data_IF_219554294960
#
_entry.id   IF_219554294960
#
_cell.length_a   1.000
_cell.length_b   1.000
_cell.length_c   1.000
_cell.angle_alpha   90.00
_cell.angle_beta   90.00
_cell.angle_gamma   90.00
#
_symmetry.space_group_name_H-M   'P 1'
#
loop_
_entity.id
_entity.type
_entity.pdbx_description
1 polymer ?
#
# COMPACT_ATOMS: atom_id res chain seq x y z
N UNK A 1 -12.58 10.99 0.61
CA UNK A 1 -11.47 10.99 0.70
C UNK A 1 -10.42 10.89 -0.45
N UNK A 2 -9.77 11.54 -0.51
CA UNK A 2 -8.71 10.84 -1.65
C UNK A 2 -7.41 11.37 -1.49
N UNK A 3 -5.73 10.74 -1.54
CA UNK A 3 -4.78 11.04 -1.05
C UNK A 3 -4.32 11.47 -2.22
N UNK A 4 -3.79 12.46 -2.19
CA UNK A 4 -3.00 13.45 -3.29
C UNK A 4 -1.70 13.48 -2.83
N UNK A 5 -1.20 13.80 -4.35
CA UNK A 5 0.46 13.73 -4.24
C UNK A 5 1.58 13.79 -2.75
N UNK A 6 0.90 14.80 -2.32
CA UNK A 6 1.65 15.15 -0.71
C UNK A 6 1.69 14.09 0.05
N UNK A 7 0.53 13.47 0.04
CA UNK A 7 -0.09 12.52 0.93
C UNK A 7 0.64 11.29 0.34
N UNK A 8 0.86 10.98 -0.62
CA UNK A 8 1.68 9.55 -0.98
C UNK A 8 3.28 9.56 -0.75
N UNK A 9 3.50 11.14 -1.27
CA UNK A 9 5.12 11.61 -1.07
C UNK A 9 5.50 11.19 0.53
N UNK A 10 4.49 11.59 1.73
CA UNK A 10 4.70 11.16 3.06
C UNK A 10 4.75 9.91 3.80
N UNK A 11 3.50 9.49 2.69
CA UNK A 11 4.03 7.83 3.00
C UNK A 11 5.08 6.95 2.64
N UNK A 12 5.65 7.48 1.52
CA UNK A 12 6.76 7.12 0.63
C UNK A 12 8.03 6.88 1.76
N UNK A 13 7.85 8.06 2.35
CA UNK A 13 8.85 9.03 3.45
C UNK A 13 9.15 8.04 4.34
N UNK A 14 7.92 7.43 5.00
CA UNK A 14 7.39 6.78 6.67
C UNK A 14 7.68 5.30 6.03
N UNK A 15 7.16 5.15 4.97
CA UNK A 15 7.41 3.42 4.73
C UNK A 15 8.68 2.87 4.21
N UNK A 16 9.51 3.55 3.72
CA UNK A 16 10.74 3.21 3.34
C UNK A 16 10.53 2.92 1.78
N UNK A 17 11.60 2.37 0.91
CA UNK A 17 11.72 1.56 0.10
C UNK A 17 13.03 0.58 -0.16
N UNK A 18 12.03 -0.75 -0.38
CA UNK A 18 12.60 -1.70 -0.70
C UNK A 18 12.44 -2.83 -2.15
N UNK A 19 13.37 -2.79 -2.47
CA UNK A 19 13.18 -3.35 -4.47
C UNK A 19 12.64 -4.78 -4.11
N UNK A 20 13.41 -5.36 -2.81
CA UNK A 20 13.28 -6.93 -2.76
C UNK A 20 12.51 -7.32 -1.97
N UNK A 21 11.76 -8.34 -1.52
CA UNK A 21 11.13 -8.97 -0.45
C UNK A 21 11.75 -9.10 0.85
N UNK A 22 11.37 -8.75 2.09
CA UNK A 22 11.99 -8.63 3.06
C UNK A 22 10.50 -9.04 4.09
N UNK A 23 11.06 -9.12 5.11
CA UNK A 23 10.58 -9.27 6.59
C UNK A 23 10.48 -8.48 7.25
N UNK A 24 9.05 -8.21 7.83
CA UNK A 24 8.97 -7.02 8.93
C UNK A 24 9.06 -7.57 10.22
N UNK A 25 9.40 -6.99 11.20
CA UNK A 25 9.53 -7.19 12.80
C UNK A 25 8.65 -7.96 12.99
N UNK A 26 7.25 -8.71 12.39
CA UNK A 26 6.27 -9.60 12.33
C UNK A 26 6.80 -11.12 11.72
N UNK A 27 7.37 -10.85 10.96
CA UNK A 27 7.68 -12.07 9.84
C UNK A 27 6.97 -11.88 9.25
N UNK A 28 6.42 -10.46 7.92
CA UNK A 28 5.19 -10.84 7.28
C UNK A 28 6.10 -10.11 5.96
N UNK A 29 5.94 -11.09 4.68
CA UNK A 29 6.72 -10.33 3.75
C UNK A 29 6.25 -9.25 2.87
N UNK A 30 7.23 -8.65 2.75
CA UNK A 30 7.08 -6.83 2.52
C UNK A 30 8.07 -6.85 1.25
N UNK A 31 7.48 -5.79 0.04
CA UNK A 31 8.37 -5.22 -0.79
C UNK A 31 7.56 -3.75 -1.00
N UNK A 32 8.26 -3.36 -1.84
CA UNK A 32 8.55 -1.70 -2.38
C UNK A 32 8.10 -0.78 -1.46
N UNK A 33 7.12 -0.03 -0.97
CA UNK A 33 6.36 1.05 -0.11
C UNK A 33 6.04 0.44 1.37
N UNK A 34 5.96 -0.78 1.16
CA UNK A 34 5.53 -1.82 2.07
C UNK A 34 4.41 -2.46 2.05
N UNK A 35 4.18 -2.71 0.77
CA UNK A 35 3.18 -3.58 0.22
C UNK A 35 3.27 -4.66 0.71
N UNK A 36 2.30 -5.85 1.06
CA UNK A 36 2.22 -7.29 1.37
C UNK A 36 1.83 -7.69 -0.14
N UNK A 37 1.24 -7.49 -0.84
CA UNK A 37 1.04 -7.99 -2.27
C UNK A 37 1.77 -7.63 -3.27
N UNK A 38 1.56 -8.62 -4.51
CA UNK A 38 2.18 -8.44 -5.64
C UNK A 38 1.67 -7.33 -7.01
N UNK A 39 1.69 -7.47 -7.82
CA UNK A 39 1.22 -6.51 -9.30
C UNK A 39 -0.16 -7.27 -9.46
N UNK A 40 0.07 -8.99 -9.60
CA UNK A 40 -0.60 -9.93 -9.97
C UNK A 40 -1.18 -10.10 -8.60
N UNK A 41 -1.41 -10.07 -8.06
CA UNK A 41 -2.35 -9.74 -6.88
C UNK A 41 -2.25 -11.06 -5.43
N UNK A 42 -1.04 -11.64 -5.58
CA UNK A 42 -0.29 -12.51 -5.15
C UNK A 42 0.14 -12.15 -3.70
N UNK A 43 0.18 -12.63 -2.84
CA UNK A 43 1.37 -12.56 -1.75
C UNK A 43 2.71 -12.10 -2.29
N UNK A 44 3.27 -11.60 -1.33
CA UNK A 44 4.77 -11.26 -1.01
C UNK A 44 5.37 -12.38 -0.38
N UNK A 45 6.12 -13.03 -1.13
CA UNK A 45 7.20 -14.12 -0.41
C UNK A 45 8.61 -13.85 -0.98
N UNK A 46 9.15 -14.65 -0.25
CA UNK A 46 10.85 -14.65 -0.26
C UNK A 46 11.32 -15.09 -1.72
N UNK A 47 10.27 -15.62 -2.62
CA UNK A 47 10.64 -15.60 -4.18
C UNK A 47 10.31 -14.90 -4.88
N UNK A 48 9.27 -13.48 -4.14
CA UNK A 48 8.86 -12.46 -4.88
C UNK A 48 9.95 -11.84 -5.94
N UNK A 49 10.05 -11.03 -7.32
CA UNK A 49 11.35 -10.80 -7.97
C UNK A 49 11.28 -9.31 -7.25
N UNK A 50 12.10 -8.75 -7.48
CA UNK A 50 12.54 -7.07 -6.97
C UNK A 50 11.78 -6.77 -8.24
N UNK A 51 10.72 -5.49 -7.38
CA UNK A 51 10.11 -3.98 -8.16
C UNK A 51 10.96 -3.14 -8.77
N UNK A 52 10.65 -2.47 -9.64
CA UNK A 52 10.92 -1.10 -10.28
C UNK A 52 10.68 0.05 -8.81
N UNK A 53 11.09 1.56 -8.51
CA UNK A 53 10.27 2.39 -8.00
C UNK A 53 8.57 2.63 -8.86
N UNK A 54 8.81 2.45 -9.97
CA UNK A 54 7.15 2.54 -10.47
C UNK A 54 6.63 1.48 -10.10
N UNK A 55 7.09 0.43 -10.37
CA UNK A 55 6.15 -0.70 -9.96
C UNK A 55 6.24 -0.91 -8.72
N UNK A 56 6.54 -0.32 -7.53
CA UNK A 56 5.93 0.17 -6.22
C UNK A 56 5.00 1.29 -5.87
N UNK A 57 5.26 2.27 -6.96
CA UNK A 57 4.34 3.09 -6.70
C UNK A 57 3.12 3.33 -7.34
N UNK A 58 2.90 2.18 -8.13
CA UNK A 58 1.68 1.37 -8.72
C UNK A 58 1.14 1.08 -7.36
N UNK A 59 1.20 -0.14 -7.09
CA UNK A 59 1.40 -1.10 -5.72
C UNK A 59 0.52 -0.10 -4.58
N UNK A 60 1.31 0.94 -4.25
CA UNK A 60 1.06 2.02 -3.48
C UNK A 60 -0.14 2.34 -3.65
N UNK A 61 -0.34 3.10 -4.70
CA UNK A 61 -1.76 3.51 -5.12
C UNK A 61 -2.71 3.11 -5.37
N UNK A 62 -2.62 1.33 -5.25
CA UNK A 62 -3.58 0.91 -5.77
C UNK A 62 -4.01 0.51 -3.97
N UNK A 63 -3.55 0.40 -3.31
CA UNK A 63 -3.52 -0.01 -1.85
C UNK A 63 -4.23 1.15 -1.08
N UNK A 64 -3.67 1.94 -1.74
CA UNK A 64 -4.31 3.30 -0.58
C UNK A 64 -5.77 3.74 -1.33
N UNK A 65 -6.15 3.68 -2.63
CA UNK A 65 -7.19 3.59 -3.21
C UNK A 65 -8.32 2.79 -2.64
N UNK A 66 -8.22 0.92 -2.33
CA UNK A 66 -8.80 0.66 -0.99
C UNK A 66 -9.29 0.72 -0.01
N UNK A 67 -8.20 1.35 0.39
CA UNK A 67 -8.10 1.87 2.08
C UNK A 67 -9.13 3.50 1.96
N UNK A 68 -9.00 4.04 1.10
CA UNK A 68 -10.16 5.06 0.62
C UNK A 68 -11.34 4.81 0.76
N UNK A 69 -11.87 3.94 -0.46
CA UNK A 69 -13.15 3.21 -0.53
C UNK A 69 -13.38 2.94 0.60
N UNK A 70 -12.57 2.20 1.64
CA UNK A 70 -13.34 1.66 2.80
C UNK A 70 -13.72 3.10 3.63
N UNK A 71 -12.96 3.90 3.99
CA UNK A 71 -13.08 4.62 4.46
C UNK A 71 -14.33 5.51 4.18
N UNK A 72 -14.17 5.91 2.96
CA UNK A 72 -15.38 7.07 2.64
C UNK A 72 -16.68 6.09 2.83
N UNK A 73 -16.78 4.58 2.36
CA UNK A 73 -17.99 3.69 2.87
C UNK A 73 -18.56 4.37 4.50
N UNK A 74 -17.59 4.38 5.61
CA UNK A 74 -17.78 4.11 6.98
C UNK A 74 -18.03 5.47 6.98
N UNK A 75 -17.77 6.22 6.99
CA UNK A 75 -18.28 8.44 6.76
C UNK A 75 -19.14 8.27 6.14
N UNK A 76 -19.56 7.83 5.33
CA UNK A 76 -21.25 7.98 4.35
C UNK A 76 -22.15 7.01 5.23
N UNK A 77 -21.93 6.03 6.56
CA UNK A 77 -22.78 5.43 7.00
C UNK A 77 -23.45 5.94 8.54
N UNK A 78 -22.20 7.15 9.16
CA UNK A 78 -21.80 7.97 10.21
C UNK A 78 -22.77 9.20 9.80
N UNK A 79 -22.82 9.67 9.00
CA UNK A 79 -23.75 10.50 8.63
C UNK A 79 -25.05 10.13 8.16
N UNK A 80 -25.36 8.79 8.16
CA UNK A 80 -26.72 8.82 7.56
C UNK A 80 -27.32 8.33 8.48
N UNK A 81 -26.72 8.16 9.75
CA UNK A 81 -27.29 7.67 10.89
C UNK A 81 -27.84 9.13 12.23
N UNK A 82 -27.18 10.11 11.46
CA UNK A 82 -27.65 11.44 12.41
C UNK A 82 -28.50 12.15 11.29
#
# INVERSE_FOLDING_TARGET
MKTNEEGIAIIKHFEGWSAKAYQDPIGIWTIGFGSIWQLDGERVTEKTPPLTKEEGEVLLRRELHHVEKAVDRLITVELTEN
#
